data_IF_192962924609
#
_entry.id   IF_192962924609
#
_cell.length_a   1.000
_cell.length_b   1.000
_cell.length_c   1.000
_cell.angle_alpha   90.00
_cell.angle_beta   90.00
_cell.angle_gamma   90.00
#
_symmetry.space_group_name_H-M   'P 1'
#
loop_
_entity.id
_entity.type
_entity.pdbx_description
1 polymer ?
#
# COMPACT_ATOMS: atom_id res chain seq x y z
N UNK A 1 -0.44 8.17 12.54
CA UNK A 1 -0.26 7.87 11.24
C UNK A 1 1.43 6.88 11.39
N UNK A 2 1.18 6.00 10.83
CA UNK A 2 2.22 4.82 11.27
C UNK A 2 2.82 4.81 9.31
N UNK A 3 4.24 4.61 8.99
CA UNK A 3 4.69 4.93 7.71
C UNK A 3 5.41 3.32 7.46
N UNK A 4 5.42 2.74 6.44
CA UNK A 4 6.13 1.58 6.37
C UNK A 4 7.74 1.90 5.96
N UNK A 5 8.34 0.70 6.63
CA UNK A 5 9.51 0.23 7.06
C UNK A 5 10.11 -0.85 6.20
N UNK A 6 11.03 -1.04 5.02
CA UNK A 6 11.49 -2.63 4.30
C UNK A 6 12.18 -2.89 5.67
N UNK A 7 12.06 -4.31 6.09
CA UNK A 7 13.06 -5.23 6.60
C UNK A 7 12.71 -6.54 5.55
N UNK A 8 14.15 -7.09 5.40
CA UNK A 8 14.22 -7.80 4.10
C UNK A 8 13.35 -7.95 2.72
N UNK A 9 12.23 -8.37 3.00
CA UNK A 9 11.00 -8.92 2.01
C UNK A 9 9.62 -8.12 2.51
N UNK A 10 9.67 -7.99 3.44
CA UNK A 10 8.76 -7.27 4.56
C UNK A 10 8.46 -5.98 4.49
N UNK A 11 7.26 -5.54 4.86
CA UNK A 11 6.90 -4.03 5.17
C UNK A 11 7.02 -3.75 6.81
N UNK A 12 7.35 -3.45 7.63
CA UNK A 12 7.05 -3.28 9.11
C UNK A 12 6.56 -1.55 9.48
N UNK A 13 6.05 -2.02 10.24
CA UNK A 13 4.88 -0.24 10.22
C UNK A 13 5.33 0.65 11.66
N UNK A 14 5.95 1.27 11.67
CA UNK A 14 6.70 2.36 12.83
C UNK A 14 5.84 3.55 12.67
N UNK A 15 5.01 4.22 13.99
CA UNK A 15 4.56 5.78 14.51
C UNK A 15 5.56 6.22 13.49
N UNK A 16 5.28 7.78 13.20
CA UNK A 16 6.05 8.59 12.54
C UNK A 16 5.19 10.03 12.36
N UNK A 17 5.37 10.77 12.26
CA UNK A 17 4.78 12.09 12.63
C UNK A 17 6.03 13.23 12.06
N UNK A 18 5.15 14.70 11.58
CA UNK A 18 6.25 15.69 10.69
C UNK A 18 7.82 15.76 11.67
N UNK A 19 8.32 16.09 11.33
CA UNK A 19 9.75 16.15 12.07
C UNK A 19 10.31 15.03 12.92
N UNK A 20 10.07 13.77 12.76
CA UNK A 20 10.81 12.60 13.06
C UNK A 20 12.00 11.78 12.18
N UNK A 21 12.68 11.56 12.78
CA UNK A 21 13.52 10.59 12.28
C UNK A 21 13.60 10.12 10.92
N UNK A 22 14.56 10.07 9.54
CA UNK A 22 13.91 8.94 8.55
C UNK A 22 15.39 8.64 8.55
N UNK A 23 15.64 7.61 7.69
CA UNK A 23 16.40 7.00 6.78
C UNK A 23 16.24 6.76 5.63
N UNK A 24 17.57 6.60 4.46
CA UNK A 24 17.13 6.38 3.06
C UNK A 24 17.30 5.04 2.77
N UNK A 25 16.65 4.48 2.08
CA UNK A 25 17.02 3.18 1.56
C UNK A 25 17.67 3.14 0.14
N UNK A 26 18.34 2.05 -0.60
CA UNK A 26 19.00 2.36 -1.11
C UNK A 26 18.27 2.69 -2.41
N UNK A 27 16.72 2.41 -2.61
CA UNK A 27 16.15 2.55 -3.86
C UNK A 27 15.96 4.65 -3.43
N UNK A 28 16.78 5.34 -2.59
CA UNK A 28 16.41 6.78 -2.75
C UNK A 28 14.80 7.40 -1.65
N UNK A 29 14.19 5.73 -1.16
CA UNK A 29 13.00 6.57 -0.61
C UNK A 29 13.44 6.82 1.06
N UNK A 30 12.15 8.06 2.00
CA UNK A 30 12.67 7.69 3.31
C UNK A 30 11.93 6.95 3.93
N UNK A 31 12.62 6.41 4.75
CA UNK A 31 11.62 5.73 5.70
C UNK A 31 11.86 6.06 7.07
N UNK A 32 10.94 5.31 8.44
CA UNK A 32 11.00 5.69 9.40
C UNK A 32 12.26 4.72 10.05
N UNK A 33 12.79 5.50 11.13
CA UNK A 33 13.99 4.67 11.73
C UNK A 33 14.01 3.29 12.25
N UNK A 34 14.56 2.79 12.20
CA UNK A 34 14.13 1.11 13.10
C UNK A 34 13.89 1.55 14.71
N UNK A 35 14.52 2.46 15.43
CA UNK A 35 13.95 3.05 16.78
C UNK A 35 12.61 3.37 17.03
N UNK A 36 11.75 4.02 15.83
CA UNK A 36 10.69 4.33 15.95
C UNK A 36 9.70 3.47 16.74
N UNK A 37 8.89 3.72 17.05
CA UNK A 37 7.84 2.73 18.18
C UNK A 37 7.19 1.64 16.69
N UNK A 38 6.76 1.18 17.03
CA UNK A 38 6.92 0.07 15.88
C UNK A 38 4.82 -0.47 15.95
N UNK A 39 4.29 -0.39 15.13
CA UNK A 39 2.88 -0.50 14.98
C UNK A 39 2.77 -1.76 14.23
N UNK A 40 1.56 -2.78 15.33
CA UNK A 40 1.08 -3.97 14.67
C UNK A 40 0.10 -3.77 13.67
N UNK A 41 0.03 -4.85 12.42
CA UNK A 41 -0.33 -4.69 11.14
C UNK A 41 -1.90 -4.74 11.81
N UNK A 42 -2.25 -5.80 12.86
CA UNK A 42 -3.81 -5.99 12.80
C UNK A 42 -4.54 -4.68 13.41
N UNK A 43 -3.60 -3.87 13.87
CA UNK A 43 -4.24 -2.58 14.52
C UNK A 43 -4.40 -0.89 13.25
N UNK A 44 -3.76 -1.09 12.25
CA UNK A 44 -4.26 -0.45 11.29
C UNK A 44 -5.61 -0.70 10.75
N UNK A 45 -6.33 0.24 10.59
CA UNK A 45 -7.66 0.49 10.18
C UNK A 45 -7.42 0.73 8.48
N UNK A 46 -6.62 1.49 7.69
CA UNK A 46 -6.30 2.16 6.27
C UNK A 46 -5.13 2.04 5.80
N UNK A 47 -4.84 1.09 4.88
CA UNK A 47 -3.81 1.51 3.98
C UNK A 47 -3.73 2.50 2.75
N UNK A 48 -3.18 3.30 2.99
CA UNK A 48 -2.77 4.13 1.88
C UNK A 48 -1.96 3.75 0.72
N UNK A 49 -2.37 2.87 0.08
CA UNK A 49 -1.23 2.19 -1.14
C UNK A 49 -1.01 3.04 -2.38
N UNK A 50 0.52 2.51 -2.60
CA UNK A 50 1.21 3.24 -3.61
C UNK A 50 0.55 2.43 -5.03
N UNK A 51 0.62 2.46 -6.25
CA UNK A 51 0.58 1.68 -7.58
C UNK A 51 0.96 2.73 -8.19
N UNK A 52 1.37 1.75 -9.46
CA UNK A 52 1.34 2.00 -11.07
C UNK A 52 0.07 2.04 -12.00
N UNK A 53 -0.70 1.13 -11.62
CA UNK A 53 -2.33 0.85 -12.20
C UNK A 53 -2.96 0.37 -11.38
N UNK A 54 -4.61 0.71 -11.32
CA UNK A 54 -5.44 0.26 -10.39
C UNK A 54 -6.46 -0.69 -11.85
N UNK A 55 -6.36 -1.06 -11.78
CA UNK A 55 -7.89 -2.37 -12.82
C UNK A 55 -9.10 -1.94 -12.22
N UNK A 56 -10.42 -2.02 -13.31
CA UNK A 56 -11.82 -1.44 -12.89
C UNK A 56 -11.76 -2.07 -11.63
N UNK A 57 -11.66 -3.67 -11.28
CA UNK A 57 -12.17 -4.40 -10.29
C UNK A 57 -11.63 -4.15 -9.25
N UNK A 58 -10.36 -2.96 -8.72
CA UNK A 58 -9.45 -3.11 -7.96
C UNK A 58 -7.91 -3.80 -8.00
N UNK A 59 -7.61 -4.16 -8.98
CA UNK A 59 -6.67 -4.70 -9.08
C UNK A 59 -5.54 -4.04 -9.04
N UNK A 60 -4.56 -4.06 -8.51
CA UNK A 60 -3.22 -3.36 -8.56
C UNK A 60 -1.88 -3.78 -8.79
N UNK A 61 -1.36 -2.73 -10.16
CA UNK A 61 -0.62 -2.62 -10.32
C UNK A 61 1.04 -2.29 -9.42
N UNK A 62 1.71 -3.04 -9.12
CA UNK A 62 2.60 -2.55 -8.39
C UNK A 62 4.21 -2.17 -8.61
N UNK A 63 4.91 -1.91 -8.01
CA UNK A 63 6.27 -1.81 -8.44
C UNK A 63 7.24 -3.24 -8.82
N UNK A 64 6.58 -4.20 -8.56
CA UNK A 64 7.46 -5.81 -8.41
C UNK A 64 8.22 -5.58 -7.34
N UNK A 65 8.34 -5.37 -6.41
CA UNK A 65 8.87 -6.00 -5.56
C UNK A 65 7.97 -7.17 -4.19
N UNK A 66 6.65 -6.83 -4.75
CA UNK A 66 5.46 -7.74 -4.26
C UNK A 66 5.19 -7.72 -2.36
N UNK A 67 6.19 -6.43 -1.91
CA UNK A 67 5.84 -6.20 -0.91
C UNK A 67 4.27 -5.53 0.05
N UNK A 68 3.39 -5.01 -0.70
CA UNK A 68 2.08 -4.79 -0.37
C UNK A 68 1.40 -6.46 -0.48
N UNK A 69 1.33 -7.29 -1.64
CA UNK A 69 0.95 -8.38 -2.03
C UNK A 69 0.96 -9.39 -1.01
N UNK A 70 2.48 -9.06 -0.49
CA UNK A 70 2.64 -9.96 1.15
C UNK A 70 1.73 -9.34 1.92
N UNK A 71 1.84 -8.02 2.41
CA UNK A 71 0.98 -7.56 3.33
C UNK A 71 0.16 -7.86 3.57
N UNK A 72 -1.07 -7.76 2.57
CA UNK A 72 -2.40 -8.02 2.35
C UNK A 72 -2.75 -9.14 2.46
N UNK A 73 -2.19 -10.32 2.80
CA UNK A 73 -2.52 -11.63 2.69
C UNK A 73 -2.80 -11.88 4.75
N UNK A 74 -2.26 -11.24 5.33
CA UNK A 74 -2.55 -10.85 6.77
C UNK A 74 -3.12 -9.41 7.23
N UNK A 75 -3.11 -8.53 6.55
CA UNK A 75 -4.02 -7.51 6.84
C UNK A 75 -5.13 -6.90 6.69
N UNK A 76 -5.65 -6.84 7.59
CA UNK A 76 -7.24 -6.71 7.39
C UNK A 76 -7.91 -5.13 6.84
N UNK A 77 -6.90 -4.21 7.18
CA UNK A 77 -7.55 -2.80 7.08
C UNK A 77 -8.06 -2.70 5.62
N UNK A 78 -8.81 -1.44 5.53
CA UNK A 78 -9.25 -1.40 4.36
C UNK A 78 -7.92 -0.53 3.38
N UNK A 79 -7.68 -1.18 2.11
CA UNK A 79 -7.07 -0.70 1.43
C UNK A 79 -7.27 0.05 0.30
N UNK A 80 -6.40 1.24 0.38
CA UNK A 80 -7.26 2.74 -0.23
C UNK A 80 -6.13 2.84 -1.48
N UNK A 81 -5.78 2.52 -2.68
CA UNK A 81 -5.26 3.04 -3.65
C UNK A 81 -5.05 4.57 -4.15
N UNK A 82 -3.82 5.46 -4.07
CA UNK A 82 -4.06 6.28 -4.46
C UNK A 82 -2.99 6.26 -5.42
N UNK A 83 -3.69 7.90 -6.08
CA UNK A 83 -2.64 8.04 -7.84
C UNK A 83 -3.63 9.15 -8.53
N UNK A 84 -3.14 8.92 -9.36
CA UNK A 84 -3.83 9.72 -10.85
C UNK A 84 -4.37 8.73 -11.54
N UNK A 85 -6.23 9.79 -11.87
CA UNK A 85 -6.81 9.28 -12.76
C UNK A 85 -6.47 8.11 -14.07
N UNK A 86 -4.87 8.95 -14.33
CA UNK A 86 -4.66 8.07 -15.76
C UNK A 86 -4.50 6.90 -15.51
N UNK A 87 -3.82 6.17 -14.29
CA UNK A 87 -3.64 4.83 -13.58
C UNK A 87 -4.89 4.39 -13.28
N UNK A 88 -5.38 4.41 -13.15
CA UNK A 88 -7.05 3.55 -13.64
C UNK A 88 -7.14 2.99 -14.43
N UNK A 89 -6.76 2.08 -15.30
CA UNK A 89 -6.92 1.59 -16.81
C UNK A 89 -7.70 0.24 -16.35
N UNK A 90 -7.26 -0.46 -17.73
CA UNK A 90 -8.29 -1.81 -18.24
C UNK A 90 -7.20 -2.49 -17.50
N UNK A 91 -8.15 -3.59 -17.43
CA UNK A 91 -7.17 -4.53 -16.05
C UNK A 91 -6.63 -5.48 -16.97
N UNK A 92 -5.46 -5.89 -16.62
CA UNK A 92 -4.36 -7.05 -16.92
C UNK A 92 -4.74 -8.33 -16.27
N UNK A 93 -4.22 -9.20 -16.86
CA UNK A 93 -3.94 -10.96 -16.17
C UNK A 93 -3.52 -10.53 -14.94
N UNK A 94 -4.55 -10.79 -13.55
CA UNK A 94 -3.74 -11.11 -12.69
C UNK A 94 -3.46 -12.24 -12.08
N UNK A 95 -2.52 -12.53 -11.34
CA UNK A 95 -2.01 -13.55 -10.53
C UNK A 95 -3.22 -13.95 -9.20
N UNK A 96 -3.37 -15.28 -9.49
CA UNK A 96 -4.42 -16.09 -7.96
C UNK A 96 -3.75 -15.16 -6.66
N UNK A 97 -2.24 -14.78 -6.34
CA UNK A 97 -2.40 -14.25 -5.44
C UNK A 97 -2.20 -12.83 -4.92
N UNK A 98 -2.48 -12.44 -5.88
CA UNK A 98 -2.93 -10.92 -5.93
C UNK A 98 -4.31 -10.00 -5.34
N UNK A 99 -4.01 -9.58 -4.09
CA UNK A 99 -4.97 -9.03 -3.66
C UNK A 99 -5.70 -7.73 -4.20
N UNK A 100 -7.04 -7.69 -4.30
CA UNK A 100 -7.60 -6.30 -4.62
C UNK A 100 -7.85 -5.03 -3.70
N UNK A 101 -7.26 -3.83 -4.05
CA UNK A 101 -7.75 -2.98 -3.26
C UNK A 101 -9.37 -2.99 -3.24
N UNK A 102 -9.78 -2.24 -1.93
CA UNK A 102 -11.27 -1.65 -1.71
C UNK A 102 -11.48 -0.48 -2.39
N UNK A 103 -10.62 0.67 -2.56
CA UNK A 103 -10.82 1.67 -3.53
C UNK A 103 -9.91 2.17 -3.87
N UNK A 104 -10.28 3.03 -4.68
CA UNK A 104 -8.91 4.20 -5.42
C UNK A 104 -9.49 5.62 -5.26
N UNK A 105 -8.48 6.35 -4.75
CA UNK A 105 -8.82 7.56 -4.28
C UNK A 105 -7.51 8.20 -5.77
N UNK A 106 -8.76 9.52 -6.50
CA UNK A 106 -7.43 9.92 -7.46
C UNK A 106 -7.86 10.98 -7.61
N UNK A 107 -6.87 12.10 -8.19
CA UNK A 107 -7.39 13.45 -8.74
C UNK A 107 -8.62 14.05 -8.65
N UNK A 108 -9.40 12.73 -9.03
CA UNK A 108 -10.62 13.32 -10.06
C UNK A 108 -11.93 12.47 -9.45
N UNK A 109 -11.75 11.35 -8.57
CA UNK A 109 -13.02 10.83 -7.85
C UNK A 109 -12.44 9.33 -6.97
N UNK A 110 -13.27 9.07 -6.02
CA UNK A 110 -12.76 7.98 -5.55
C UNK A 110 -14.09 6.66 -6.21
N UNK A 111 -13.02 5.74 -6.61
CA UNK A 111 -13.99 4.89 -6.60
C UNK A 111 -14.08 3.75 -5.27
N UNK A 112 -15.00 3.08 -5.23
CA UNK A 112 -15.02 1.80 -4.55
C UNK A 112 -15.37 0.97 -5.00
N UNK A 113 -14.29 -0.36 -5.07
CA UNK A 113 -15.03 -1.72 -4.96
C UNK A 113 -15.42 -2.83 -4.28
N UNK A 114 -16.34 -3.30 -4.85
CA UNK A 114 -16.97 -4.26 -4.09
C UNK A 114 -16.66 -5.85 -4.19
N UNK A 115 -15.60 -5.93 -3.67
CA UNK A 115 -14.98 -7.76 -3.76
C UNK A 115 -16.32 -8.16 -3.56
N UNK A 116 -15.82 -9.12 -4.57
CA UNK A 116 -16.78 -10.73 -4.39
C UNK A 116 -16.26 -11.24 -2.79
N UNK A 117 -17.23 -10.99 -1.52
CA UNK A 117 -16.80 -11.08 -0.38
C UNK A 117 -16.94 -13.01 -0.48
#
# INVERSE_FOLDING_TARGET
VACPRVVGTTLNFHLWQDGDATEITLGGVRQPVASATPVSIETIDLFITPLLGCGRTGMRLGYGGGFYDRLFVTARGFRLGVGFAQQHVSDWQAEAHDKPLNGFLSDSELVLFHPEY
#
